data_IF_508949050486
#
_entry.id   IF_508949050486
#
_cell.length_a   1.000
_cell.length_b   1.000
_cell.length_c   1.000
_cell.angle_alpha   90.00
_cell.angle_beta   90.00
_cell.angle_gamma   90.00
#
_symmetry.space_group_name_H-M   'P 1'
#
loop_
_entity.id
_entity.type
_entity.pdbx_description
1 polymer ?
#
# COMPACT_ATOMS: atom_id res chain seq x y z
N UNK A 1 12.46 0.01 4.58
CA UNK A 1 13.28 -0.93 3.84
C UNK A 1 13.04 -2.55 3.69
N UNK A 2 12.72 -3.04 2.10
CA UNK A 2 12.58 -4.31 2.64
C UNK A 2 13.82 -5.55 2.32
N UNK A 3 15.02 -4.41 2.31
CA UNK A 3 16.00 -5.17 1.97
C UNK A 3 17.07 -6.04 3.31
N UNK A 4 16.58 -5.27 4.54
CA UNK A 4 17.08 -6.19 5.93
C UNK A 4 16.33 -7.79 6.15
N UNK A 5 15.35 -7.70 5.51
CA UNK A 5 14.17 -8.52 6.18
C UNK A 5 14.31 -10.14 4.84
N UNK A 6 14.69 -9.44 3.34
CA UNK A 6 15.05 -10.14 2.64
C UNK A 6 16.31 -11.04 2.97
N UNK A 7 17.24 -10.18 3.52
CA UNK A 7 18.78 -10.51 4.04
C UNK A 7 18.79 -11.32 4.63
N UNK A 8 17.70 -12.08 6.12
CA UNK A 8 17.27 -12.51 6.78
C UNK A 8 17.90 -11.71 8.15
N UNK A 9 18.38 -10.82 8.05
CA UNK A 9 18.40 -9.62 9.22
C UNK A 9 17.79 -9.20 9.85
N UNK A 10 16.20 -9.37 9.73
CA UNK A 10 14.97 -8.55 10.56
C UNK A 10 13.91 -8.53 10.20
N UNK A 11 13.16 -8.50 10.75
CA UNK A 11 11.46 -8.10 10.50
C UNK A 11 11.05 -6.93 9.98
N UNK A 12 9.99 -6.71 9.09
CA UNK A 12 10.32 -5.21 8.79
C UNK A 12 8.45 -5.22 8.52
N UNK A 13 7.62 -3.75 8.69
CA UNK A 13 6.42 -3.91 8.62
C UNK A 13 6.31 -2.63 7.85
N UNK A 14 5.70 -2.85 6.07
CA UNK A 14 5.41 -2.80 4.82
C UNK A 14 4.15 -2.94 4.63
N UNK A 15 3.59 -1.95 4.04
CA UNK A 15 2.33 -2.14 2.82
C UNK A 15 2.35 -3.29 2.21
N UNK A 16 1.60 -4.26 1.86
CA UNK A 16 1.73 -5.41 1.53
C UNK A 16 1.90 -5.28 0.00
N UNK A 17 1.30 -4.51 -0.71
CA UNK A 17 1.73 -4.30 -2.07
C UNK A 17 3.19 -3.80 -2.49
N UNK A 18 3.70 -3.59 -1.11
CA UNK A 18 5.53 -3.30 -1.66
C UNK A 18 6.31 -4.67 -1.29
N UNK A 19 5.66 -5.79 -0.80
CA UNK A 19 6.52 -7.46 -0.99
C UNK A 19 5.82 -8.26 -1.38
N UNK A 20 4.24 -8.05 -2.47
CA UNK A 20 3.64 -9.29 -2.75
C UNK A 20 4.85 -10.19 -3.27
N UNK A 21 5.37 -9.90 -4.43
CA UNK A 21 6.21 -10.83 -5.14
C UNK A 21 7.67 -11.79 -4.39
N UNK A 22 8.06 -11.22 -2.94
CA UNK A 22 8.52 -11.93 -2.46
C UNK A 22 7.98 -12.82 -1.28
N UNK A 23 7.11 -12.59 -0.87
CA UNK A 23 6.24 -13.31 0.04
C UNK A 23 5.43 -14.52 -1.57
N UNK A 24 4.82 -14.07 -2.48
CA UNK A 24 4.25 -14.92 -3.03
C UNK A 24 5.86 -16.05 -4.04
N UNK A 25 7.20 -15.30 -3.80
CA UNK A 25 8.15 -16.36 -3.84
C UNK A 25 8.83 -17.16 -2.91
N UNK A 26 8.12 -16.99 -1.78
CA UNK A 26 8.76 -17.41 -0.74
C UNK A 26 10.03 -16.83 0.27
N UNK A 27 10.59 -15.80 -0.56
CA UNK A 27 12.06 -14.87 0.00
C UNK A 27 11.77 -14.39 1.54
N UNK A 28 9.74 -13.57 1.30
CA UNK A 28 9.59 -13.33 3.54
C UNK A 28 8.85 -14.14 3.02
N UNK A 29 7.92 -14.41 4.87
CA UNK A 29 6.85 -14.80 5.77
C UNK A 29 6.23 -13.84 6.62
N UNK A 30 4.96 -14.52 6.41
CA UNK A 30 4.36 -13.57 7.76
C UNK A 30 4.40 -14.29 9.10
N UNK A 31 4.95 -13.71 9.95
CA UNK A 31 5.42 -13.96 11.26
C UNK A 31 4.42 -13.67 12.24
N UNK A 32 3.30 -12.93 12.34
CA UNK A 32 2.31 -12.56 12.92
C UNK A 32 0.98 -12.37 12.67
N UNK A 33 0.70 -13.57 11.89
CA UNK A 33 -0.89 -13.74 11.44
C UNK A 33 -2.15 -13.51 11.79
N UNK A 34 -2.28 -13.41 13.08
CA UNK A 34 -3.30 -13.09 13.91
C UNK A 34 -3.18 -11.48 14.25
N UNK A 35 -2.47 -10.47 13.90
CA UNK A 35 -1.88 -9.37 14.61
C UNK A 35 -1.59 -8.45 13.03
N UNK A 36 -2.66 -7.20 13.03
CA UNK A 36 -2.73 -6.48 12.22
C UNK A 36 -1.92 -4.57 12.88
N UNK A 37 -1.39 -3.93 12.16
CA UNK A 37 -1.81 -2.63 12.55
C UNK A 37 -2.88 -1.93 11.94
N UNK A 38 -2.54 -0.62 12.88
CA UNK A 38 -3.89 0.30 12.72
C UNK A 38 -3.61 0.67 11.32
N UNK A 39 -4.69 0.97 10.20
CA UNK A 39 -4.94 0.81 9.12
C UNK A 39 -4.46 2.70 9.13
N UNK A 40 -3.72 2.70 7.68
CA UNK A 40 -3.45 3.83 7.95
C UNK A 40 -4.25 4.38 6.39
N UNK A 41 -3.86 5.74 6.28
CA UNK A 41 -5.11 6.96 5.44
C UNK A 41 -4.37 7.08 4.18
N UNK A 42 -4.55 6.42 3.24
CA UNK A 42 -3.95 7.46 2.07
C UNK A 42 -4.72 8.18 1.57
N UNK A 43 -4.23 9.67 1.23
CA UNK A 43 -4.49 10.87 1.14
C UNK A 43 -3.90 11.60 -0.34
N UNK A 44 -4.53 12.29 -0.79
CA UNK A 44 -4.54 12.36 -2.62
C UNK A 44 -4.84 14.07 -2.36
N UNK A 45 -3.16 14.46 -2.25
CA UNK A 45 -3.23 16.07 -2.24
C UNK A 45 -3.44 16.75 -3.56
N UNK A 46 -4.35 17.63 -3.87
CA UNK A 46 -3.67 18.39 -5.15
C UNK A 46 -4.60 19.88 -4.84
N UNK A 47 -3.83 20.89 -5.55
CA UNK A 47 -4.31 22.18 -5.71
C UNK A 47 -5.59 22.62 -5.89
N UNK A 48 -6.65 23.14 -4.86
CA UNK A 48 -7.90 24.00 -5.28
C UNK A 48 -8.02 25.06 -5.47
N UNK A 49 -6.93 25.69 -5.90
CA UNK A 49 -7.14 27.26 -6.32
C UNK A 49 -7.48 27.46 -7.50
N UNK A 50 -8.30 26.06 -8.41
CA UNK A 50 -8.46 26.40 -9.81
C UNK A 50 -9.74 25.39 -9.87
N UNK A 51 -10.25 25.23 -8.96
CA UNK A 51 -11.64 24.32 -9.02
C UNK A 51 -10.94 23.06 -9.22
N UNK A 52 -11.71 21.85 -9.36
CA UNK A 52 -11.54 20.41 -9.28
C UNK A 52 -11.33 20.37 -10.92
N UNK A 53 -10.34 20.06 -11.49
CA UNK A 53 -10.44 19.80 -13.19
C UNK A 53 -11.13 18.72 -13.34
N UNK A 54 -12.56 18.30 -14.31
CA UNK A 54 -12.72 17.09 -14.85
C UNK A 54 -11.73 16.50 -14.61
N UNK A 55 -10.54 16.04 -15.66
CA UNK A 55 -9.20 15.06 -15.91
C UNK A 55 -9.01 14.80 -13.98
N UNK A 56 -8.99 15.85 -13.19
CA UNK A 56 -8.27 15.49 -12.17
C UNK A 56 -9.08 14.65 -11.08
N UNK A 57 -10.67 15.20 -11.14
CA UNK A 57 -11.47 14.13 -10.65
C UNK A 57 -11.53 12.78 -11.51
N UNK A 58 -11.62 12.76 -12.38
CA UNK A 58 -11.21 11.71 -13.18
C UNK A 58 -10.61 10.40 -12.46
N UNK A 59 -9.31 11.04 -12.43
CA UNK A 59 -8.30 10.33 -12.22
C UNK A 59 -8.42 10.11 -10.45
N UNK A 60 -8.99 10.79 -9.44
CA UNK A 60 -9.29 10.73 -8.42
C UNK A 60 -10.31 9.66 -8.28
N UNK A 61 -11.29 9.37 -8.92
CA UNK A 61 -12.16 8.25 -8.91
C UNK A 61 -11.69 7.40 -9.07
N UNK A 62 -10.65 7.20 -10.58
CA UNK A 62 -9.73 5.76 -10.81
C UNK A 62 -9.03 5.49 -9.86
N UNK A 63 -8.03 6.22 -9.06
CA UNK A 63 -7.28 6.06 -8.11
C UNK A 63 -8.15 5.37 -6.80
N UNK A 64 -9.27 6.26 -6.26
CA UNK A 64 -10.11 5.52 -5.45
C UNK A 64 -10.97 4.03 -5.42
N UNK A 65 -10.67 3.93 -6.84
CA UNK A 65 -11.62 2.68 -7.12
C UNK A 65 -10.38 1.45 -6.95
N UNK A 66 -9.30 1.68 -7.63
CA UNK A 66 -7.68 0.62 -7.77
C UNK A 66 -7.43 0.83 -6.56
N UNK A 67 -7.21 1.75 -5.15
CA UNK A 67 -6.93 1.68 -4.21
C UNK A 67 -8.07 0.83 -3.06
N UNK A 68 -9.12 0.62 -3.58
CA UNK A 68 -10.41 -0.29 -3.09
C UNK A 68 -10.21 -1.87 -3.27
N UNK A 69 -9.53 -1.64 -4.36
CA UNK A 69 -9.29 -3.30 -4.59
C UNK A 69 -7.96 -3.82 -3.93
N UNK A 70 -7.17 -2.87 -3.84
CA UNK A 70 -6.23 -3.27 -2.99
C UNK A 70 -5.97 -3.31 -1.52
N UNK A 71 -7.19 -3.61 -1.20
CA UNK A 71 -7.40 -3.60 0.76
C UNK A 71 -8.21 -4.50 0.42
N UNK A 72 -7.91 -5.89 0.44
CA UNK A 72 -8.48 -7.43 1.00
C UNK A 72 -7.22 -7.34 2.44
N UNK A 73 -8.78 -7.43 3.45
CA UNK A 73 -8.10 -7.48 5.13
C UNK A 73 -7.93 -6.85 5.69
#
# INVERSE_FOLDING_TARGET
AVVPAVAGVGVVQLPTMMVRDEVARGELATVLPDWAPRREIVHAVFASRRGLLPAVRALLDFLAERFAELEPD
#
